data_IF_638714457988
#
_entry.id   IF_638714457988
#
_cell.length_a   1.000
_cell.length_b   1.000
_cell.length_c   1.000
_cell.angle_alpha   90.00
_cell.angle_beta   90.00
_cell.angle_gamma   90.00
#
_symmetry.space_group_name_H-M   'P 1'
#
loop_
_entity.id
_entity.type
_entity.pdbx_description
1 polymer ?
#
# COMPACT_ATOMS: atom_id res chain seq x y z
N UNK A 1 -1.83 -10.02 1.03
CA UNK A 1 -2.37 -9.36 0.51
C UNK A 1 -1.65 -8.99 -1.29
N UNK A 2 -2.20 -9.34 -2.43
CA UNK A 2 -1.68 -9.16 -3.45
C UNK A 2 -1.47 -7.61 -3.77
N UNK A 3 -0.59 -7.34 -4.61
CA UNK A 3 -0.55 -5.85 -5.16
C UNK A 3 -0.43 -6.37 -6.85
N UNK A 4 -1.64 -5.61 -6.84
CA UNK A 4 -2.14 -5.78 -8.34
C UNK A 4 -2.15 -4.47 -9.41
N UNK A 5 -2.78 -4.23 -10.61
CA UNK A 5 -3.09 -3.06 -11.21
C UNK A 5 -1.21 -2.41 -11.45
N UNK A 6 -1.00 -1.57 -11.45
CA UNK A 6 0.46 -0.72 -11.56
C UNK A 6 1.02 -1.29 -10.32
N UNK A 7 0.89 -2.34 -9.76
CA UNK A 7 2.30 -2.45 -8.30
C UNK A 7 2.13 -1.43 -7.50
N UNK A 8 2.96 -1.76 -6.94
CA UNK A 8 3.57 -0.96 -5.88
C UNK A 8 5.50 -0.45 -6.24
N UNK A 9 5.94 1.02 -6.29
CA UNK A 9 7.23 1.42 -6.16
C UNK A 9 7.67 1.20 -5.43
N UNK A 10 9.20 0.61 -6.16
CA UNK A 10 10.48 0.12 -4.84
C UNK A 10 11.54 0.53 -5.15
N UNK A 11 12.46 0.89 -4.70
CA UNK A 11 14.31 1.15 -4.91
C UNK A 11 15.19 -0.12 -4.21
N UNK A 12 16.06 -0.17 -4.51
CA UNK A 12 17.42 -1.07 -3.87
C UNK A 12 18.55 -0.19 -4.40
N UNK A 13 18.94 0.40 -3.47
CA UNK A 13 20.02 0.81 -2.71
C UNK A 13 21.10 -0.40 -2.94
N UNK A 14 22.10 -0.56 -3.71
CA UNK A 14 23.43 -1.23 -3.96
C UNK A 14 24.75 -0.60 -3.45
N UNK A 15 25.18 -0.85 -2.18
CA UNK A 15 26.46 -0.20 -1.03
C UNK A 15 27.36 -0.81 -1.81
N UNK A 16 28.89 0.14 -1.86
CA UNK A 16 29.72 -0.87 -2.42
C UNK A 16 29.88 -0.77 -3.85
N UNK A 17 29.30 -0.34 -5.04
CA UNK A 17 28.76 -1.03 -6.10
C UNK A 17 30.60 -0.40 -6.45
N UNK A 18 30.87 -1.88 -7.33
CA UNK A 18 32.24 -2.11 -7.74
C UNK A 18 32.13 -1.88 -9.50
N UNK A 19 30.62 -1.42 -10.19
CA UNK A 19 30.69 -1.10 -11.16
C UNK A 19 28.95 -1.20 -11.62
N UNK A 20 28.80 -0.52 -12.22
CA UNK A 20 26.88 0.71 -12.61
C UNK A 20 26.78 -0.78 -13.82
N UNK A 21 25.71 -1.19 -13.79
CA UNK A 21 24.96 -1.89 -15.21
C UNK A 21 24.40 -0.92 -15.85
N UNK A 22 24.99 -1.24 -17.37
CA UNK A 22 24.34 -0.89 -18.44
C UNK A 22 22.93 -0.81 -18.63
N UNK A 23 22.21 -0.29 -19.22
CA UNK A 23 20.74 -0.41 -19.66
C UNK A 23 20.29 -1.93 -20.46
N UNK A 24 21.06 -2.73 -20.81
CA UNK A 24 20.85 -3.67 -21.18
C UNK A 24 20.62 -4.79 -20.10
N UNK A 25 22.12 -4.74 -19.23
CA UNK A 25 22.01 -5.61 -18.42
C UNK A 25 21.13 -5.02 -16.94
N UNK A 26 20.21 -3.89 -16.84
CA UNK A 26 19.32 -3.75 -16.30
C UNK A 26 18.09 -4.35 -16.96
N UNK A 27 17.72 -4.52 -18.08
CA UNK A 27 16.77 -5.16 -19.01
C UNK A 27 16.75 -6.71 -18.68
N UNK A 28 17.94 -7.22 -18.66
CA UNK A 28 18.53 -8.50 -18.22
C UNK A 28 18.33 -8.79 -16.98
N UNK A 29 18.65 -8.53 -16.05
CA UNK A 29 18.29 -8.58 -14.49
C UNK A 29 15.97 -8.46 -14.27
N UNK A 30 15.53 -7.72 -15.06
CA UNK A 30 14.27 -7.95 -14.98
C UNK A 30 13.77 -8.31 -15.75
N UNK A 31 14.04 -9.47 -16.96
CA UNK A 31 13.67 -10.61 -17.31
C UNK A 31 14.15 -11.81 -16.88
N UNK A 32 14.92 -11.45 -15.82
CA UNK A 32 15.56 -13.23 -15.01
C UNK A 32 14.62 -13.49 -14.21
N UNK A 33 14.57 -11.68 -13.50
CA UNK A 33 13.16 -11.49 -12.14
C UNK A 33 11.88 -12.48 -12.61
N UNK A 34 11.41 -11.76 -13.85
CA UNK A 34 10.23 -12.27 -14.23
C UNK A 34 9.84 -13.49 -15.09
N UNK A 35 10.94 -14.53 -15.32
CA UNK A 35 10.91 -15.57 -16.16
C UNK A 35 11.32 -17.05 -14.47
N UNK A 36 11.64 -16.25 -13.13
CA UNK A 36 11.21 -17.17 -12.42
C UNK A 36 10.18 -18.12 -12.38
N UNK A 37 10.45 -19.22 -12.42
CA UNK A 37 9.58 -20.47 -12.69
C UNK A 37 8.46 -20.66 -11.41
N UNK A 38 8.66 -19.77 -9.99
CA UNK A 38 7.48 -19.38 -8.91
C UNK A 38 6.80 -18.38 -9.22
N UNK A 39 6.65 -17.43 -9.61
CA UNK A 39 6.59 -16.34 -10.64
C UNK A 39 5.61 -15.91 -9.49
N UNK A 40 6.35 -15.33 -8.14
CA UNK A 40 5.28 -14.59 -7.25
C UNK A 40 5.26 -13.56 -7.07
N UNK A 41 6.68 -12.78 -7.64
CA UNK A 41 6.79 -10.97 -8.39
C UNK A 41 6.65 -11.47 -9.84
N UNK A 42 6.25 -9.63 -10.33
CA UNK A 42 7.00 -9.22 -11.53
C UNK A 42 7.35 -7.67 -11.32
N UNK A 43 8.55 -7.99 -11.78
CA UNK A 43 8.52 -6.50 -11.91
C UNK A 43 8.16 -5.86 -13.41
N UNK A 44 8.52 -4.24 -13.72
CA UNK A 44 8.27 -3.82 -15.01
C UNK A 44 8.86 -2.11 -14.58
N UNK A 45 9.83 -1.41 -15.37
CA UNK A 45 10.05 0.11 -15.23
C UNK A 45 11.19 -0.20 -14.59
N UNK A 46 12.20 -0.75 -14.44
CA UNK A 46 13.36 -1.21 -13.95
C UNK A 46 14.41 -0.16 -13.96
N UNK A 47 14.98 0.73 -13.86
CA UNK A 47 15.81 1.41 -14.23
C UNK A 47 16.89 2.43 -13.38
N UNK A 48 18.05 2.61 -13.35
CA UNK A 48 18.86 3.40 -12.78
C UNK A 48 18.46 4.50 -12.58
N UNK A 49 18.07 4.99 -11.11
CA UNK A 49 17.72 6.10 -10.84
C UNK A 49 18.62 7.24 -9.64
N UNK A 50 19.20 8.16 -9.74
CA UNK A 50 19.69 9.04 -9.16
C UNK A 50 18.83 9.47 -7.59
N UNK A 51 19.44 10.20 -6.78
CA UNK A 51 18.51 10.37 -5.24
C UNK A 51 18.08 11.48 -5.03
N UNK A 52 17.41 12.01 -6.23
CA UNK A 52 15.92 12.67 -6.17
C UNK A 52 15.13 11.86 -6.17
N UNK A 53 14.86 10.63 -6.29
CA UNK A 53 13.87 9.72 -6.70
C UNK A 53 13.32 9.21 -5.26
N UNK A 54 14.12 9.55 -4.37
CA UNK A 54 13.32 9.04 -2.69
C UNK A 54 12.66 10.19 -2.16
N UNK A 55 12.84 11.62 -3.15
CA UNK A 55 11.93 12.54 -2.52
C UNK A 55 10.32 12.55 -3.10
N UNK A 56 10.72 11.63 -4.56
CA UNK A 56 9.19 11.46 -5.37
C UNK A 56 8.19 10.53 -4.43
N UNK A 57 9.52 9.48 -3.97
CA UNK A 57 8.61 7.93 -3.24
C UNK A 57 8.08 8.48 -2.04
N UNK A 58 8.81 9.56 -0.97
CA UNK A 58 7.63 9.87 0.08
C UNK A 58 6.92 10.71 -0.22
N UNK A 59 6.84 11.98 -1.19
CA UNK A 59 5.71 12.62 -1.53
C UNK A 59 4.45 11.75 -2.44
N UNK A 60 5.02 11.03 -2.80
CA UNK A 60 3.91 9.79 -3.77
C UNK A 60 3.36 8.69 -2.18
N UNK A 61 4.01 9.11 -1.65
CA UNK A 61 3.28 8.47 -0.18
C UNK A 61 2.06 9.33 0.83
N UNK A 62 2.28 10.06 0.86
CA UNK A 62 1.67 11.44 1.16
C UNK A 62 0.05 11.18 0.35
N UNK A 63 0.17 11.23 -0.71
CA UNK A 63 -0.81 11.75 -1.28
C UNK A 63 -1.10 10.34 -1.86
N UNK A 64 -0.93 9.22 -1.63
CA UNK A 64 -1.48 7.95 -2.05
C UNK A 64 -3.04 7.69 -1.94
N UNK A 65 -3.65 7.89 -3.48
CA UNK A 65 -4.56 7.59 -3.60
C UNK A 65 -4.62 5.48 -3.66
N UNK A 66 -5.12 4.67 -2.56
CA UNK A 66 -5.13 3.33 -2.79
C UNK A 66 -5.98 2.32 -2.67
N UNK A 67 -6.11 1.83 -3.76
CA UNK A 67 -7.83 0.93 -4.43
C UNK A 67 -7.12 -0.30 -3.94
N UNK A 68 -8.22 -0.99 -3.50
CA UNK A 68 -8.69 -2.62 -2.66
C UNK A 68 -9.51 -3.31 -3.03
N UNK A 69 -9.26 -4.65 -3.53
CA UNK A 69 -10.38 -5.43 -3.76
C UNK A 69 -10.38 -6.46 -2.32
N UNK A 70 -11.21 -6.60 -2.15
CA UNK A 70 -11.09 -7.61 -0.68
C UNK A 70 -12.90 -8.27 -1.22
N UNK A 71 -12.46 -10.11 -0.90
CA UNK A 71 -13.35 -10.88 -0.60
C UNK A 71 -13.79 -10.72 0.33
N UNK A 72 -15.09 -10.65 0.24
CA UNK A 72 -15.94 -10.01 1.71
C UNK A 72 -17.18 -11.22 1.90
N UNK A 73 -17.12 -12.42 2.90
CA UNK A 73 -17.71 -13.47 3.37
C UNK A 73 -18.82 -13.13 4.43
N UNK A 74 -20.33 -13.27 4.20
CA UNK A 74 -20.87 -12.79 5.13
C UNK A 74 -22.03 -14.37 5.59
N UNK A 75 -21.93 -13.81 6.78
CA UNK A 75 -23.30 -15.35 7.62
C UNK A 75 -24.67 -15.36 6.99
N UNK A 76 -25.19 -14.21 6.27
CA UNK A 76 -26.03 -14.08 5.46
C UNK A 76 -26.13 -14.04 4.02
N UNK A 77 -27.06 -14.34 3.13
CA UNK A 77 -27.19 -13.81 2.15
C UNK A 77 -26.81 -11.58 2.14
N UNK A 78 -26.13 -11.64 0.95
CA UNK A 78 -26.58 -10.12 0.42
C UNK A 78 -27.72 -9.85 -0.23
N UNK A 79 -28.54 -8.92 0.40
CA UNK A 79 -30.03 -8.70 -0.98
C UNK A 79 -29.71 -7.41 -1.72
N UNK A 80 -29.98 -7.06 -2.79
CA UNK A 80 -29.76 -6.06 -3.59
C UNK A 80 -30.14 -4.60 -2.63
N UNK A 81 -30.54 -4.37 -1.86
CA UNK A 81 -31.08 -3.35 -1.44
C UNK A 81 -29.56 -3.27 -0.30
N UNK A 82 -29.26 -4.26 0.30
CA UNK A 82 -27.76 -4.46 0.50
C UNK A 82 -26.90 -3.69 -0.06
N UNK A 83 -26.42 -4.39 -1.28
CA UNK A 83 -25.61 -3.84 -2.27
C UNK A 83 -25.98 -2.50 -2.56
N UNK A 84 -27.21 -1.68 -2.93
CA UNK A 84 -27.30 -0.76 -3.14
C UNK A 84 -27.00 0.15 -1.99
N UNK A 85 -27.21 -0.20 -0.46
CA UNK A 85 -26.99 0.68 0.94
C UNK A 85 -25.20 0.91 0.91
N UNK A 86 -24.44 -0.19 -0.01
CA UNK A 86 -22.95 -0.22 0.22
C UNK A 86 -22.76 0.58 -1.37
N UNK A 87 -23.00 0.69 -1.99
CA UNK A 87 -22.78 1.13 -3.10
C UNK A 87 -22.32 2.83 -3.61
N UNK A 88 -23.75 3.52 -2.45
CA UNK A 88 -24.32 4.87 -1.99
C UNK A 88 -23.11 5.26 -1.17
N UNK A 89 -22.29 4.68 -0.39
CA UNK A 89 -21.17 5.05 0.44
C UNK A 89 -19.91 5.65 0.27
N UNK A 90 -19.85 6.42 -0.39
CA UNK A 90 -18.51 8.03 -0.48
C UNK A 90 -17.81 8.31 0.64
N UNK A 91 -17.06 8.21 0.71
CA UNK A 91 -16.12 9.08 1.76
C UNK A 91 -16.60 8.86 3.67
N UNK A 92 -16.18 7.65 3.69
CA UNK A 92 -16.61 7.33 5.28
C UNK A 92 -15.56 7.88 6.13
N UNK A 93 -15.62 8.27 6.91
CA UNK A 93 -14.79 9.59 7.94
C UNK A 93 -14.30 8.34 8.43
N UNK A 94 -12.45 8.45 9.14
CA UNK A 94 -11.48 7.91 9.77
C UNK A 94 -12.51 7.49 10.98
N UNK A 95 -12.95 6.58 11.60
CA UNK A 95 -13.67 5.50 12.49
C UNK A 95 -13.05 4.50 12.61
N UNK A 96 -11.16 3.86 12.25
CA UNK A 96 -10.64 3.56 12.70
C UNK A 96 -9.94 3.48 14.20
N UNK A 97 -10.30 2.71 15.35
CA UNK A 97 -10.35 2.05 16.39
C UNK A 97 -8.94 0.66 15.87
N UNK A 98 -8.01 1.31 16.37
CA UNK A 98 -6.75 0.67 16.37
C UNK A 98 -6.86 -0.93 16.45
N UNK A 99 -6.16 -1.49 14.57
CA UNK A 99 -6.92 -3.29 15.14
C UNK A 99 -5.85 -3.90 16.19
N UNK A 100 -6.15 -4.68 17.07
CA UNK A 100 -5.46 -4.86 17.94
C UNK A 100 -4.85 -6.04 18.03
N UNK A 101 -3.83 -6.39 16.73
CA UNK A 101 -3.07 -6.63 16.19
C UNK A 101 -2.63 -6.02 15.22
N UNK A 102 -1.60 -4.90 16.03
CA UNK A 102 -0.55 -4.23 14.96
C UNK A 102 0.09 -3.15 16.26
N UNK A 103 1.15 -2.92 16.13
CA UNK A 103 1.88 -2.08 16.68
C UNK A 103 2.58 -1.32 15.83
N UNK A 104 1.19 0.20 15.75
CA UNK A 104 1.79 1.09 15.50
C UNK A 104 2.62 2.13 16.16
N UNK A 105 3.93 2.52 15.66
CA UNK A 105 4.20 3.22 16.94
C UNK A 105 3.89 4.49 16.47
N UNK A 106 2.74 4.81 16.11
CA UNK A 106 2.26 6.18 15.86
C UNK A 106 1.52 6.45 16.93
N UNK A 107 2.17 7.43 18.12
CA UNK A 107 1.14 7.95 18.75
C UNK A 107 0.06 8.81 18.31
N UNK A 108 -1.37 9.03 19.06
CA UNK A 108 -2.23 9.82 18.34
C UNK A 108 -2.18 11.00 18.71
N UNK A 109 -1.83 11.82 18.29
CA UNK A 109 -2.13 13.06 18.28
C UNK A 109 -3.52 13.88 18.29
N UNK A 110 -3.63 14.42 19.07
CA UNK A 110 -5.43 14.95 19.24
C UNK A 110 -6.12 14.33 20.03
N UNK A 111 -5.74 13.49 21.28
CA UNK A 111 -6.95 13.01 21.80
C UNK A 111 -7.10 13.79 23.13
N UNK A 112 -7.90 14.76 22.79
CA UNK A 112 -8.42 16.10 24.05
C UNK A 112 -9.94 14.69 24.31
N UNK A 113 -9.65 14.32 25.63
CA UNK A 113 -10.50 14.03 26.47
C UNK A 113 -10.79 14.89 27.29
N UNK A 114 -12.34 14.99 26.77
CA UNK A 114 -13.44 15.52 27.69
C UNK A 114 -14.39 14.54 28.49
N UNK A 115 -13.95 14.29 29.64
CA UNK A 115 -15.15 12.90 30.31
C UNK A 115 -15.66 13.98 30.85
N UNK A 116 -16.98 14.48 30.37
CA UNK A 116 -17.90 14.86 31.08
C UNK A 116 -18.97 13.41 32.16
N UNK A 117 -18.15 13.95 33.59
CA UNK A 117 -18.76 13.05 34.48
C UNK A 117 -20.57 13.30 34.70
N UNK A 118 -20.82 13.04 33.94
CA UNK A 118 -22.88 12.55 33.90
C UNK A 118 -22.37 12.30 35.33
N UNK A 119 -22.96 12.86 36.73
CA UNK A 119 -23.67 12.21 37.97
C UNK A 119 -25.02 12.48 38.12
N UNK A 120 -25.56 11.19 38.52
CA UNK A 120 -26.65 10.92 39.64
C UNK A 120 -26.81 9.56 40.10
#
# INVERSE_FOLDING_TARGET
VRMLGSGRPFLIEVLNVRSIPSAIEIQQISDKINSSEKKHVRIRNLKLVDNEIWAMMREGEAEKQKQYAALIWTSSPLTDDDLQKISVINDMGNCTKYPHKGSSSKKPVGAETDYTLDGD
#
